data_IF_061480862713
#
_entry.id   IF_061480862713
#
_cell.length_a   1.000
_cell.length_b   1.000
_cell.length_c   1.000
_cell.angle_alpha   90.00
_cell.angle_beta   90.00
_cell.angle_gamma   90.00
#
_symmetry.space_group_name_H-M   'P 1'
#
loop_
_entity.id
_entity.type
_entity.pdbx_description
1 polymer ?
#
# COMPACT_ATOMS: atom_id res chain seq x y z
N UNK A 1 23.92 -12.53 24.31
CA UNK A 1 23.28 -11.70 22.91
C UNK A 1 23.03 -12.76 22.11
N UNK A 2 21.51 -12.84 22.02
CA UNK A 2 21.13 -14.28 21.35
C UNK A 2 20.70 -13.33 19.78
N UNK A 3 21.90 -13.54 19.15
CA UNK A 3 21.12 -12.58 17.94
C UNK A 3 19.90 -13.51 17.42
N UNK A 4 19.32 -12.51 16.98
CA UNK A 4 17.65 -12.45 16.27
C UNK A 4 17.96 -13.01 14.80
N UNK A 5 17.21 -14.06 14.56
CA UNK A 5 17.63 -14.72 13.07
C UNK A 5 17.61 -13.84 11.70
N UNK A 6 19.00 -13.38 11.25
CA UNK A 6 18.27 -12.22 9.93
C UNK A 6 17.17 -13.55 8.87
N UNK A 7 16.51 -12.66 8.44
CA UNK A 7 15.46 -13.55 7.33
C UNK A 7 16.38 -13.85 5.92
N UNK A 8 16.51 -14.71 5.42
CA UNK A 8 16.78 -15.61 4.21
C UNK A 8 15.65 -14.60 2.91
N UNK A 9 15.96 -13.87 2.51
CA UNK A 9 15.42 -12.99 1.88
C UNK A 9 15.72 -13.60 0.03
N UNK A 10 16.55 -14.67 -0.14
CA UNK A 10 16.57 -15.22 -1.47
C UNK A 10 15.67 -16.58 -1.66
N UNK A 11 15.23 -17.50 -0.36
CA UNK A 11 14.89 -18.59 -0.22
C UNK A 11 13.44 -18.34 0.83
N UNK A 12 12.47 -17.77 -0.10
CA UNK A 12 11.08 -17.09 0.94
C UNK A 12 10.62 -18.64 1.77
N UNK A 13 10.45 -18.25 2.70
CA UNK A 13 9.35 -19.24 3.42
C UNK A 13 8.44 -18.67 3.88
N UNK A 14 7.22 -19.59 4.71
CA UNK A 14 5.74 -18.85 5.14
C UNK A 14 6.41 -18.40 6.61
N UNK A 15 7.45 -19.03 6.95
CA UNK A 15 7.64 -19.26 8.93
C UNK A 15 7.86 -17.51 8.71
N UNK A 16 8.78 -17.51 7.53
CA UNK A 16 9.95 -15.62 7.87
C UNK A 16 8.56 -14.86 7.90
N UNK A 17 7.78 -14.89 7.58
CA UNK A 17 6.45 -13.73 8.45
C UNK A 17 6.55 -14.10 9.98
N UNK A 18 6.68 -15.56 10.82
CA UNK A 18 6.57 -15.17 12.32
C UNK A 18 7.75 -14.76 12.62
N UNK A 19 9.02 -14.81 11.94
CA UNK A 19 10.34 -14.24 12.29
C UNK A 19 10.29 -12.78 12.07
N UNK A 20 9.53 -12.22 11.36
CA UNK A 20 9.38 -10.73 11.03
C UNK A 20 8.49 -10.00 11.96
N UNK A 21 7.91 -10.74 12.65
CA UNK A 21 6.79 -10.42 13.96
C UNK A 21 7.29 -10.59 15.38
N UNK A 22 8.90 -11.34 15.09
CA UNK A 22 9.38 -12.09 16.20
C UNK A 22 10.53 -10.66 16.74
N UNK A 23 11.21 -10.56 15.67
CA UNK A 23 12.08 -9.29 15.11
C UNK A 23 11.47 -8.07 15.22
N UNK A 24 10.15 -7.94 15.13
CA UNK A 24 9.84 -6.13 14.70
C UNK A 24 9.77 -6.24 16.62
N UNK A 25 8.82 -7.06 16.85
CA UNK A 25 8.65 -7.07 18.55
C UNK A 25 9.60 -6.84 19.36
N UNK A 26 10.89 -7.42 19.24
CA UNK A 26 12.00 -7.70 20.10
C UNK A 26 12.79 -6.06 19.71
N UNK A 27 12.34 -5.23 18.28
CA UNK A 27 13.38 -3.92 18.05
C UNK A 27 12.45 -2.77 18.55
N UNK A 28 11.26 -3.19 18.28
CA UNK A 28 10.18 -2.40 19.41
C UNK A 28 9.95 -2.00 20.82
N UNK A 29 10.16 -3.10 21.27
CA UNK A 29 10.05 -3.53 22.57
C UNK A 29 11.20 -2.35 23.04
N UNK A 30 12.91 -2.68 22.72
CA UNK A 30 13.94 -1.72 22.79
C UNK A 30 13.93 -0.69 22.53
N UNK A 31 13.44 0.00 21.87
CA UNK A 31 13.51 1.36 21.02
C UNK A 31 12.09 2.00 21.74
N UNK A 32 10.94 1.54 22.57
CA UNK A 32 10.31 2.05 23.55
C UNK A 32 10.85 1.94 25.38
N UNK A 33 12.09 1.13 25.49
CA UNK A 33 13.11 1.26 26.63
C UNK A 33 12.46 0.30 27.48
N UNK A 34 11.50 -0.88 27.09
CA UNK A 34 10.64 -1.66 27.63
C UNK A 34 11.72 -3.29 27.61
N UNK A 35 12.03 -3.60 28.49
CA UNK A 35 12.70 -4.89 28.68
C UNK A 35 12.13 -5.97 29.13
N UNK A 36 11.77 -6.65 27.60
CA UNK A 36 11.53 -8.03 27.21
C UNK A 36 11.92 -9.13 27.70
N UNK A 37 13.05 -9.26 28.16
CA UNK A 37 13.87 -10.02 28.37
C UNK A 37 15.05 -10.69 27.04
N UNK A 38 15.38 -11.91 27.33
CA UNK A 38 16.12 -12.56 25.82
C UNK A 38 14.79 -13.26 25.34
N UNK A 39 15.14 -13.15 24.07
CA UNK A 39 14.63 -14.03 23.19
C UNK A 39 14.54 -15.14 23.31
N UNK A 40 13.57 -16.16 23.19
CA UNK A 40 13.43 -17.66 23.90
C UNK A 40 12.98 -18.28 22.92
N UNK A 41 12.62 -19.67 22.93
CA UNK A 41 12.48 -20.41 22.08
C UNK A 41 11.14 -20.95 22.08
N UNK A 42 9.67 -21.19 20.88
CA UNK A 42 8.78 -21.23 21.13
C UNK A 42 8.20 -22.61 20.26
N UNK A 43 7.11 -23.41 20.78
CA UNK A 43 6.64 -24.12 19.82
C UNK A 43 4.93 -23.75 19.19
N UNK A 44 5.31 -23.25 18.22
CA UNK A 44 4.07 -22.47 18.04
C UNK A 44 3.26 -23.29 16.75
N UNK A 45 1.97 -23.55 17.00
CA UNK A 45 0.88 -24.14 15.76
C UNK A 45 0.15 -22.98 15.09
N UNK A 46 0.30 -22.81 13.79
CA UNK A 46 -0.40 -21.99 12.83
C UNK A 46 -1.49 -22.55 12.42
N UNK A 47 -2.93 -22.07 12.23
CA UNK A 47 -3.95 -22.13 11.53
C UNK A 47 -4.27 -20.93 10.95
N UNK A 48 -4.60 -20.63 9.72
CA UNK A 48 -5.03 -19.78 8.88
C UNK A 48 -6.29 -20.05 7.88
N UNK A 49 -7.56 -19.56 7.36
CA UNK A 49 -8.16 -20.04 6.06
C UNK A 49 -8.02 -18.72 5.20
N UNK A 50 -7.51 -17.27 5.70
CA UNK A 50 -7.46 -16.09 4.33
C UNK A 50 -6.76 -16.90 3.12
N UNK A 51 -7.06 -16.63 1.56
CA UNK A 51 -6.02 -17.76 1.14
C UNK A 51 -5.19 -17.05 0.45
N UNK A 52 -3.80 -17.26 0.59
CA UNK A 52 -2.59 -16.96 0.29
C UNK A 52 -2.19 -16.46 -0.83
N UNK A 53 -1.39 -15.17 -1.22
CA UNK A 53 -1.20 -14.57 -2.60
C UNK A 53 -2.67 -14.18 -3.14
N UNK A 54 -3.44 -13.83 -2.60
CA UNK A 54 -5.25 -13.41 -3.22
C UNK A 54 -5.29 -12.14 -3.22
N UNK A 55 -4.32 -11.64 -2.31
CA UNK A 55 -4.90 -9.68 -1.97
C UNK A 55 -5.52 -9.67 -0.81
N UNK A 56 -5.94 -10.86 -0.43
CA UNK A 56 -6.55 -10.61 0.72
C UNK A 56 -5.90 -10.36 2.09
N UNK A 57 -4.69 -9.85 1.94
CA UNK A 57 -3.47 -9.94 2.82
C UNK A 57 -3.64 -10.63 4.28
N UNK A 58 -3.43 -12.05 3.56
CA UNK A 58 -2.86 -13.03 4.89
C UNK A 58 -1.43 -12.86 5.23
N UNK A 59 -0.31 -12.53 4.35
CA UNK A 59 0.23 -11.91 5.02
C UNK A 59 0.81 -10.92 6.15
N UNK A 60 -0.40 -9.75 5.93
CA UNK A 60 -0.44 -8.66 7.48
C UNK A 60 -1.14 -9.73 8.55
N UNK A 61 -2.27 -10.21 8.04
CA UNK A 61 -2.91 -10.96 9.05
C UNK A 61 -2.12 -11.78 10.05
N UNK A 62 -0.96 -12.90 9.55
CA UNK A 62 0.11 -13.31 10.03
C UNK A 62 1.26 -12.70 10.66
N UNK A 63 1.56 -11.90 10.05
CA UNK A 63 2.27 -10.98 10.75
C UNK A 63 1.39 -10.33 12.08
N UNK A 64 0.49 -9.99 12.17
CA UNK A 64 -0.30 -9.04 13.20
C UNK A 64 -0.68 -10.09 14.30
N UNK A 65 -1.19 -11.73 13.85
CA UNK A 65 -1.62 -12.20 14.66
C UNK A 65 -0.57 -13.13 15.61
N UNK A 66 0.59 -13.28 14.83
CA UNK A 66 2.01 -13.43 15.40
C UNK A 66 2.58 -12.62 16.24
N UNK A 67 2.92 -11.45 16.38
CA UNK A 67 3.01 -9.75 17.03
C UNK A 67 2.30 -10.11 18.45
N UNK A 68 0.87 -9.94 18.16
CA UNK A 68 -0.29 -10.29 18.96
C UNK A 68 0.12 -11.32 19.76
N UNK A 69 0.52 -12.80 19.67
CA UNK A 69 0.61 -13.85 20.52
C UNK A 69 2.53 -14.04 21.21
N UNK A 70 3.29 -12.95 20.50
CA UNK A 70 4.27 -12.96 21.02
C UNK A 70 4.17 -11.46 22.56
N UNK A 71 3.24 -10.75 21.92
CA UNK A 71 2.75 -9.97 23.22
C UNK A 71 2.62 -10.29 24.17
N UNK A 72 1.53 -11.24 24.44
CA UNK A 72 0.87 -12.24 25.10
C UNK A 72 1.50 -13.11 25.88
N UNK A 73 2.87 -13.51 25.41
CA UNK A 73 4.16 -14.47 25.81
C UNK A 73 4.88 -13.70 26.54
N UNK A 74 5.30 -12.78 26.43
CA UNK A 74 5.67 -11.76 27.20
C UNK A 74 5.16 -10.51 28.29
N UNK A 75 3.87 -10.72 28.01
CA UNK A 75 3.28 -9.99 29.63
C UNK A 75 2.71 -8.55 28.94
N UNK A 76 3.26 -7.78 27.58
CA UNK A 76 3.05 -6.99 27.33
C UNK A 76 1.61 -6.25 26.13
N UNK A 77 1.28 -5.31 26.55
CA UNK A 77 -0.04 -4.74 26.12
C UNK A 77 0.59 -3.11 25.64
N UNK A 78 -0.49 -3.15 24.29
CA UNK A 78 0.04 -1.65 23.64
C UNK A 78 -1.05 -1.50 22.83
N UNK A 79 -1.82 0.54 23.01
CA UNK A 79 -2.56 0.54 22.07
C UNK A 79 -2.52 -0.14 20.65
N UNK A 80 -3.88 -0.44 20.33
CA UNK A 80 -4.14 -1.09 18.89
C UNK A 80 -3.37 0.05 17.97
N UNK A 81 -3.36 1.37 17.62
CA UNK A 81 -2.64 2.30 17.14
C UNK A 81 -0.87 2.02 16.68
N UNK A 82 -0.55 1.07 17.85
CA UNK A 82 1.05 1.41 17.73
C UNK A 82 1.03 -0.07 17.36
N UNK A 83 0.41 -1.12 17.75
CA UNK A 83 0.13 -2.15 17.09
C UNK A 83 0.71 -2.69 15.87
N UNK A 84 -1.13 -1.72 15.50
CA UNK A 84 -0.83 -1.50 13.77
C UNK A 84 0.68 -0.85 12.90
N UNK A 85 0.97 0.04 13.50
CA UNK A 85 2.30 0.74 13.03
C UNK A 85 3.29 -0.45 12.83
N UNK A 86 3.72 -0.87 14.24
CA UNK A 86 4.13 -2.22 14.49
C UNK A 86 4.41 -3.21 13.28
N UNK A 87 3.40 -4.05 13.48
CA UNK A 87 3.12 -5.35 12.46
C UNK A 87 3.42 -4.26 11.15
N UNK A 88 3.22 -3.24 10.63
CA UNK A 88 3.66 -2.75 9.35
C UNK A 88 5.01 -3.04 8.54
N UNK A 89 5.91 -2.10 10.39
CA UNK A 89 7.33 -2.19 10.39
C UNK A 89 7.96 -3.76 10.51
N UNK A 90 7.05 -4.70 10.99
CA UNK A 90 7.54 -6.07 11.06
C UNK A 90 7.45 -6.93 9.90
N UNK A 91 6.11 -6.53 8.67
CA UNK A 91 6.40 -7.31 7.46
C UNK A 91 7.21 -6.79 6.49
N UNK A 92 7.66 -5.58 7.12
CA UNK A 92 8.86 -4.96 5.94
C UNK A 92 10.18 -5.53 5.86
N UNK A 93 10.90 -6.41 7.12
CA UNK A 93 11.44 -7.19 7.09
C UNK A 93 11.44 -8.49 6.41
N UNK A 94 10.06 -8.73 6.11
CA UNK A 94 10.27 -9.88 4.46
C UNK A 94 10.72 -9.43 3.09
N UNK A 95 11.34 -8.00 3.12
CA UNK A 95 11.51 -6.98 1.55
C UNK A 95 10.73 -6.43 0.70
N UNK A 96 9.17 -6.73 1.43
CA UNK A 96 8.54 -6.38 0.54
C UNK A 96 7.79 -4.62 1.36
N UNK A 97 8.21 -3.45 0.73
CA UNK A 97 7.82 -1.97 0.94
C UNK A 97 6.31 -2.14 1.43
N UNK A 98 5.97 -2.48 2.12
CA UNK A 98 4.02 -2.38 2.01
C UNK A 98 3.72 -1.31 3.20
N UNK A 99 2.55 -0.70 2.57
CA UNK A 99 1.70 0.03 3.45
C UNK A 99 1.08 -0.85 4.86
N UNK A 100 0.61 0.36 5.39
CA UNK A 100 -0.35 0.36 6.89
C UNK A 100 -1.43 -0.52 6.93
N UNK A 101 -2.13 -0.50 5.50
CA UNK A 101 -3.62 -0.85 5.38
C UNK A 101 -3.92 -2.09 6.61
N UNK A 102 -3.46 -3.27 5.56
CA UNK A 102 -3.46 -4.59 5.91
C UNK A 102 -3.96 -4.83 7.38
N UNK A 103 -2.22 -4.25 7.67
CA UNK A 103 -1.90 -4.04 9.02
C UNK A 103 -3.36 -3.60 10.21
N UNK A 104 -3.34 -2.16 9.77
CA UNK A 104 -3.91 -1.34 10.48
C UNK A 104 -5.70 -2.09 10.45
N UNK A 105 -6.79 -2.96 9.37
CA UNK A 105 -7.42 -3.14 9.20
C UNK A 105 -7.72 -4.52 10.06
N UNK A 106 -6.49 -5.41 10.02
CA UNK A 106 -6.45 -6.47 11.10
C UNK A 106 -6.39 -5.97 12.59
N UNK A 107 -6.31 -5.06 12.70
CA UNK A 107 -6.24 -4.60 14.20
C UNK A 107 -7.17 -4.00 14.77
N UNK A 108 -7.39 -3.01 14.17
CA UNK A 108 -8.47 -1.68 14.33
C UNK A 108 -9.93 -2.28 13.59
N UNK A 109 -10.38 -3.10 13.55
CA UNK A 109 -11.67 -3.36 12.62
C UNK A 109 -12.63 -4.18 13.89
N UNK A 110 -13.89 -3.25 13.00
CA UNK A 110 -15.30 -3.18 13.83
C UNK A 110 -16.26 -4.16 13.23
N UNK A 111 -16.77 -4.80 13.94
CA UNK A 111 -17.82 -5.56 13.42
C UNK A 111 -19.11 -5.06 13.08
N UNK A 112 -19.54 -5.01 11.01
CA UNK A 112 -20.54 -4.34 11.25
C UNK A 112 -20.28 -3.22 10.67
N UNK A 113 -18.94 -3.19 10.36
CA UNK A 113 -18.39 -1.32 9.44
C UNK A 113 -17.29 -1.96 8.52
N UNK A 114 -17.29 -0.76 7.85
CA UNK A 114 -16.18 -0.67 6.54
C UNK A 114 -15.10 0.33 7.92
N UNK A 115 -13.63 0.74 7.09
CA UNK A 115 -13.34 2.29 8.22
C UNK A 115 -12.66 2.65 7.06
N UNK A 116 -12.51 3.73 6.85
CA UNK A 116 -11.67 4.91 6.30
C UNK A 116 -10.79 5.02 7.35
N UNK A 117 -9.23 4.67 6.63
CA UNK A 117 -8.57 4.42 7.39
C UNK A 117 -7.08 6.01 7.11
N UNK A 118 -6.73 6.43 7.48
CA UNK A 118 -5.61 7.56 7.20
C UNK A 118 -4.63 7.23 8.07
N UNK A 119 -3.52 7.91 7.62
CA UNK A 119 -2.25 8.10 8.15
C UNK A 119 -1.69 8.78 8.12
N UNK A 120 -0.12 8.94 9.02
CA UNK A 120 0.06 9.76 9.83
C UNK A 120 -0.30 11.74 10.70
N UNK A 121 -0.86 10.76 11.81
CA UNK A 121 -0.91 9.46 12.25
C UNK A 121 -2.44 8.55 12.50
N UNK A 122 -2.06 7.17 12.20
CA UNK A 122 -2.99 6.30 12.32
C UNK A 122 -4.02 6.51 12.45
N UNK A 123 -5.21 6.39 12.09
CA UNK A 123 -6.82 6.38 12.59
C UNK A 123 -7.96 6.21 11.72
N UNK A 124 -8.91 5.03 12.29
CA UNK A 124 -10.16 4.40 11.86
C UNK A 124 -11.08 4.96 12.34
N UNK A 125 -11.65 5.75 11.01
CA UNK A 125 -12.82 5.88 11.26
C UNK A 125 -14.27 4.94 10.66
N UNK A 126 -15.17 4.51 11.37
CA UNK A 126 -15.96 3.79 11.36
C UNK A 126 -16.78 4.49 9.59
N UNK A 127 -17.07 3.55 8.62
CA UNK A 127 -17.88 3.42 7.51
C UNK A 127 -19.09 2.58 7.56
N UNK A 128 -20.04 3.21 7.50
CA UNK A 128 -21.56 2.08 7.97
C UNK A 128 -21.57 1.91 6.19
N UNK A 129 -21.64 0.67 5.75
CA UNK A 129 -22.11 0.45 4.01
C UNK A 129 -23.76 0.27 4.41
N UNK A 130 -24.10 1.03 2.73
CA UNK A 130 -25.28 0.47 2.61
C UNK A 130 -26.35 -1.05 2.83
N UNK A 131 -27.31 -0.79 3.15
CA UNK A 131 -27.86 -2.28 3.52
C UNK A 131 -28.65 -2.66 2.30
N UNK A 132 -28.70 -2.23 1.55
CA UNK A 132 -29.26 -2.89 0.16
C UNK A 132 -28.48 -3.57 -0.86
N UNK A 133 -26.28 -3.42 -0.73
CA UNK A 133 -26.05 -4.00 -0.83
C UNK A 133 -25.30 -5.29 -0.55
N UNK A 134 -24.68 -6.15 -1.19
CA UNK A 134 -23.41 -6.96 -0.54
C UNK A 134 -22.43 -7.05 -1.24
N UNK A 135 -21.04 -6.88 -0.67
CA UNK A 135 -19.59 -6.93 -1.15
C UNK A 135 -19.67 -8.36 -1.51
N UNK A 136 -19.25 -9.36 -2.85
CA UNK A 136 -19.12 -10.47 -2.87
C UNK A 136 -17.27 -10.65 -3.38
N UNK A 137 -16.39 -11.81 -2.49
CA UNK A 137 -15.31 -12.08 -2.85
C UNK A 137 -15.27 -12.76 -4.09
N UNK A 138 -14.80 -12.64 -4.89
CA UNK A 138 -14.67 -13.57 -6.20
C UNK A 138 -13.12 -13.91 -6.71
N UNK A 139 -12.38 -14.79 -5.95
CA UNK A 139 -11.14 -15.56 -5.99
C UNK A 139 -10.73 -15.58 -7.70
N UNK A 140 -9.65 -15.02 -8.42
CA UNK A 140 -9.31 -15.16 -9.33
C UNK A 140 -8.08 -16.19 -9.34
N UNK A 141 -7.82 -17.30 -8.61
CA UNK A 141 -7.38 -18.61 -8.64
C UNK A 141 -5.82 -18.05 -9.05
N UNK A 142 -5.37 -17.08 -9.65
CA UNK A 142 -3.52 -16.23 -9.85
C UNK A 142 -3.66 -16.17 -8.29
N UNK A 143 -2.02 -16.80 -8.24
CA UNK A 143 -1.63 -16.45 -7.03
C UNK A 143 -0.33 -15.55 -7.09
N UNK A 144 -0.45 -14.41 -6.10
CA UNK A 144 0.29 -13.14 -6.08
C UNK A 144 1.64 -13.81 -5.11
N UNK A 145 2.85 -14.07 -5.91
CA UNK A 145 4.18 -14.10 -5.01
C UNK A 145 4.92 -12.62 -4.67
N UNK A 146 3.97 -11.68 -3.98
CA UNK A 146 3.92 -10.46 -3.48
C UNK A 146 6.12 -9.92 -2.82
N UNK A 147 6.06 -11.02 -2.24
CA UNK A 147 7.65 -10.56 -1.82
C UNK A 147 8.87 -11.30 -2.90
N UNK A 148 8.36 -12.37 -3.54
CA UNK A 148 9.33 -12.53 -4.21
C UNK A 148 9.34 -12.03 -5.85
N UNK A 149 8.42 -11.16 -6.40
CA UNK A 149 8.54 -10.43 -7.57
C UNK A 149 8.72 -9.13 -6.82
N UNK A 150 8.60 -8.24 -5.79
CA UNK A 150 8.78 -7.20 -5.09
C UNK A 150 9.23 -6.20 -5.64
N UNK A 151 10.73 -6.52 -6.43
CA UNK A 151 11.79 -5.58 -7.15
C UNK A 151 10.67 -5.51 -8.52
N UNK A 152 10.17 -6.17 -9.16
CA UNK A 152 9.63 -5.90 -10.40
C UNK A 152 8.47 -5.05 -10.27
N UNK A 153 7.04 -5.66 -9.51
CA UNK A 153 6.25 -5.52 -9.40
C UNK A 153 5.86 -4.07 -8.01
N UNK A 154 5.92 -5.09 -6.78
CA UNK A 154 5.13 -3.95 -5.50
C UNK A 154 5.90 -3.12 -5.26
N UNK A 155 7.73 -3.55 -5.32
CA UNK A 155 8.52 -2.28 -4.48
C UNK A 155 8.96 -1.50 -5.38
N UNK A 156 8.94 -1.88 -7.00
CA UNK A 156 8.89 -1.17 -8.33
C UNK A 156 7.78 -0.12 -8.16
N UNK A 157 6.21 -0.36 -7.96
CA UNK A 157 5.53 0.64 -7.88
C UNK A 157 5.95 1.74 -6.83
N UNK A 158 6.83 1.18 -5.59
CA UNK A 158 6.41 2.04 -4.17
C UNK A 158 7.55 3.28 -4.25
N UNK A 159 8.49 2.79 -5.37
CA UNK A 159 9.97 3.33 -5.71
C UNK A 159 9.50 4.60 -7.02
N UNK A 160 8.60 4.44 -7.77
CA UNK A 160 7.84 4.88 -8.93
C UNK A 160 7.36 6.10 -8.51
N UNK A 161 6.33 5.97 -7.46
CA UNK A 161 5.74 6.98 -6.49
C UNK A 161 6.34 7.73 -5.71
N UNK A 162 7.70 7.49 -5.34
CA UNK A 162 8.62 8.21 -4.43
C UNK A 162 9.19 9.26 -5.27
N UNK A 163 10.12 8.46 -6.96
CA UNK A 163 10.06 9.24 -7.88
C UNK A 163 9.42 10.41 -8.05
N UNK A 164 8.35 10.09 -8.26
CA UNK A 164 7.67 11.03 -8.80
C UNK A 164 7.38 11.93 -7.97
N UNK A 165 7.01 11.81 -6.64
CA UNK A 165 6.84 12.68 -5.34
C UNK A 165 8.00 13.85 -5.55
N UNK A 166 9.46 13.16 -5.77
CA UNK A 166 10.72 13.96 -5.66
C UNK A 166 10.61 14.91 -7.14
N UNK A 167 10.50 14.48 -8.15
CA UNK A 167 10.58 14.81 -9.17
C UNK A 167 9.77 16.09 -9.32
N UNK A 168 8.08 15.98 -8.99
CA UNK A 168 7.04 16.79 -8.76
C UNK A 168 7.48 17.96 -7.85
N UNK A 169 7.85 17.70 -6.82
CA UNK A 169 8.60 18.64 -6.26
C UNK A 169 9.51 19.94 -6.16
N UNK A 170 10.55 19.27 -7.21
CA UNK A 170 12.09 20.19 -8.13
C UNK A 170 10.67 21.29 -9.03
N UNK A 171 10.05 20.36 -10.28
CA UNK A 171 9.36 20.87 -11.24
C UNK A 171 8.41 22.29 -10.41
N UNK A 172 8.50 22.01 -9.44
CA UNK A 172 7.20 22.89 -8.83
C UNK A 172 8.17 24.02 -7.78
N UNK A 173 9.32 23.93 -7.94
CA UNK A 173 10.45 24.92 -7.70
C UNK A 173 10.95 24.60 -5.79
N UNK A 174 10.92 23.30 -5.73
CA UNK A 174 11.58 23.10 -4.98
C UNK A 174 13.33 22.80 -5.05
N UNK A 175 14.41 23.20 -4.07
CA UNK A 175 15.77 22.55 -4.92
C UNK A 175 15.79 21.06 -4.23
N UNK A 176 16.32 20.51 -5.33
CA UNK A 176 16.76 19.04 -5.48
C UNK A 176 16.96 18.59 -4.00
N UNK A 177 17.86 18.99 -3.32
CA UNK A 177 18.41 18.74 -1.39
C UNK A 177 17.35 18.58 -0.74
N UNK A 178 16.74 19.46 -0.61
CA UNK A 178 15.11 19.92 0.03
C UNK A 178 14.46 18.49 -0.51
N UNK A 179 14.12 18.72 -1.49
CA UNK A 179 12.82 17.37 -2.01
C UNK A 179 13.28 16.17 -1.55
N UNK A 180 14.62 16.13 -1.32
CA UNK A 180 15.63 14.60 -1.54
C UNK A 180 15.06 14.20 0.27
N UNK A 181 15.20 15.04 0.72
CA UNK A 181 15.09 15.11 2.15
C UNK A 181 13.58 14.97 3.13
N UNK A 182 12.78 16.12 2.26
CA UNK A 182 11.76 16.14 3.03
C UNK A 182 10.40 15.17 2.18
N UNK A 183 10.22 14.81 0.76
CA UNK A 183 9.45 13.97 0.14
C UNK A 183 9.66 12.42 0.24
N UNK A 184 9.16 11.66 0.88
CA UNK A 184 8.74 10.34 1.00
C UNK A 184 8.09 9.90 0.28
N UNK A 185 6.56 10.35 0.18
CA UNK A 185 5.16 9.92 -0.34
C UNK A 185 4.86 11.01 -1.60
N UNK A 186 3.72 10.88 -2.19
CA UNK A 186 3.19 11.75 -3.11
C UNK A 186 2.15 12.11 -2.36
N UNK A 187 1.94 12.22 -0.93
CA UNK A 187 0.93 12.96 0.13
C UNK A 187 1.48 13.65 0.96
N UNK A 188 2.69 13.33 1.11
CA UNK A 188 3.55 15.23 1.25
C UNK A 188 4.01 15.94 0.44
N UNK A 189 3.33 15.46 -0.65
CA UNK A 189 3.51 16.97 -1.42
C UNK A 189 2.52 17.36 -2.29
N UNK A 190 0.63 16.51 -1.80
CA UNK A 190 -0.26 16.80 -2.53
C UNK A 190 -0.66 18.49 -2.10
N UNK A 191 -0.13 19.03 -0.82
CA UNK A 191 -0.62 20.47 -0.74
C UNK A 191 -0.53 21.48 -1.67
N UNK A 192 1.20 21.31 -2.48
CA UNK A 192 1.63 21.94 -3.46
C UNK A 192 1.02 21.48 -4.44
N UNK A 193 0.74 20.19 -5.10
CA UNK A 193 -0.10 19.93 -6.22
C UNK A 193 -1.39 20.62 -6.05
N UNK A 194 -2.21 20.81 -5.33
CA UNK A 194 -3.59 21.55 -5.00
C UNK A 194 -3.36 22.97 -4.97
N UNK A 195 -2.33 23.71 -4.23
CA UNK A 195 -2.32 24.94 -4.78
C UNK A 195 -1.77 25.60 -6.05
N UNK A 196 -0.90 24.75 -6.79
CA UNK A 196 -0.57 24.80 -8.15
C UNK A 196 -2.46 25.18 -8.79
N UNK A 197 -2.70 23.73 -8.57
CA UNK A 197 -3.94 23.80 -9.54
C UNK A 197 -4.86 24.92 -9.36
N UNK A 198 -5.35 25.32 -8.05
CA UNK A 198 -5.74 26.33 -7.27
C UNK A 198 -5.27 27.78 -7.88
N UNK A 199 -4.08 28.24 -8.42
CA UNK A 199 -3.44 28.90 -9.28
C UNK A 199 -4.17 28.98 -10.55
N UNK A 200 -4.41 27.84 -10.84
CA UNK A 200 -5.18 27.44 -12.92
C UNK A 200 -6.58 27.24 -12.43
N UNK A 201 -7.40 27.44 -11.29
CA UNK A 201 -8.55 27.24 -11.18
C UNK A 201 -9.48 25.58 -10.96
N UNK A 202 -8.44 24.98 -10.74
CA UNK A 202 -8.96 23.87 -10.75
C UNK A 202 -8.52 23.41 -9.11
N UNK A 203 -9.12 22.28 -8.22
CA UNK A 203 -8.71 21.73 -6.96
C UNK A 203 -8.24 20.30 -7.15
N UNK A 204 -7.61 19.80 -8.27
CA UNK A 204 -7.34 18.34 -8.30
C UNK A 204 -5.62 18.40 -9.06
N UNK A 205 -4.79 17.58 -7.95
CA UNK A 205 -3.68 17.41 -7.72
C UNK A 205 -3.48 16.71 -9.07
N UNK A 206 -4.33 16.32 -9.90
CA UNK A 206 -3.49 15.61 -11.03
C UNK A 206 -2.90 16.35 -11.92
N UNK A 207 -3.57 18.06 -12.19
CA UNK A 207 -3.10 19.29 -13.50
C UNK A 207 -2.11 19.70 -12.93
N UNK A 208 -1.11 19.20 -12.06
CA UNK A 208 0.17 19.74 -11.62
C UNK A 208 1.02 18.21 -12.25
N UNK A 209 0.92 16.70 -12.10
CA UNK A 209 1.03 15.98 -13.09
C UNK A 209 0.92 15.82 -14.22
N UNK A 210 0.23 16.49 -14.78
CA UNK A 210 0.02 16.36 -16.06
C UNK A 210 0.87 17.52 -17.00
N UNK A 211 1.09 18.62 -16.39
CA UNK A 211 1.88 19.86 -16.65
C UNK A 211 3.47 19.62 -16.49
N UNK A 212 3.95 18.51 -15.19
CA UNK A 212 5.13 18.35 -14.61
C UNK A 212 5.90 17.35 -15.70
N UNK A 213 5.45 16.04 -15.28
CA UNK A 213 5.59 14.56 -15.52
C UNK A 213 5.18 14.81 -17.23
N UNK A 214 5.87 13.73 -18.10
CA UNK A 214 6.07 13.09 -19.07
C UNK A 214 5.42 12.09 -18.70
N UNK A 215 4.44 11.51 -19.87
CA UNK A 215 3.41 10.23 -20.50
C UNK A 215 5.06 8.82 -20.27
N UNK A 216 5.39 9.40 -21.02
CA UNK A 216 6.16 8.26 -21.64
C UNK A 216 8.17 7.96 -20.23
N UNK A 217 8.04 6.52 -20.19
CA UNK A 217 8.71 6.27 -19.11
C UNK A 217 10.13 6.90 -19.19
N UNK A 218 10.41 7.15 -18.02
CA UNK A 218 11.65 7.74 -17.18
C UNK A 218 13.02 6.90 -17.43
N UNK A 219 14.04 7.08 -17.64
CA UNK A 219 15.08 6.16 -17.59
C UNK A 219 16.03 7.23 -16.18
N UNK A 220 16.72 6.08 -15.47
CA UNK A 220 17.73 6.23 -14.64
C UNK A 220 18.20 7.88 -14.63
N UNK A 221 18.55 7.98 -15.82
CA UNK A 221 19.48 9.38 -16.20
C UNK A 221 18.39 10.25 -16.36
N UNK A 222 17.58 10.26 -16.93
CA UNK A 222 16.52 11.20 -17.18
C UNK A 222 16.10 11.96 -15.39
N UNK A 223 15.94 11.27 -14.45
CA UNK A 223 15.84 11.13 -13.27
C UNK A 223 16.75 11.85 -12.32
N UNK A 224 18.02 11.42 -12.40
CA UNK A 224 19.24 12.03 -11.85
C UNK A 224 19.65 13.34 -12.54
N UNK A 225 19.19 13.75 -13.47
CA UNK A 225 19.82 15.34 -14.37
C UNK A 225 18.67 15.96 -13.42
N UNK A 226 17.47 15.58 -13.07
CA UNK A 226 16.56 16.37 -12.61
C UNK A 226 16.87 16.46 -10.94
N UNK A 227 17.00 15.46 -10.55
CA UNK A 227 17.45 15.95 -9.10
C UNK A 227 18.78 15.50 -8.25
N UNK A 228 19.72 16.16 -9.79
CA UNK A 228 21.21 16.17 -9.65
C UNK A 228 21.81 15.42 -8.17
N UNK A 229 21.50 14.15 -7.89
CA UNK A 229 22.12 13.12 -7.63
C UNK A 229 21.97 11.79 -8.02
N UNK A 230 22.62 10.58 -7.49
CA UNK A 230 22.60 9.62 -7.88
C UNK A 230 21.84 8.63 -7.56
N UNK A 231 20.69 7.86 -8.22
CA UNK A 231 19.85 6.51 -7.52
C UNK A 231 20.10 5.70 -6.59
N UNK A 232 21.31 5.59 -6.46
CA UNK A 232 21.70 4.53 -5.64
C UNK A 232 22.38 5.25 -4.34
N UNK A 233 22.76 6.35 -4.27
CA UNK A 233 22.96 7.16 -3.42
C UNK A 233 21.67 7.76 -2.85
N UNK A 234 20.78 8.03 -3.47
CA UNK A 234 19.36 8.58 -2.95
C UNK A 234 18.41 7.28 -2.27
N UNK A 235 18.81 5.72 -2.78
CA UNK A 235 18.05 5.00 -1.97
C UNK A 235 18.94 4.30 -0.78
N UNK A 236 20.15 4.61 -0.34
CA UNK A 236 20.86 3.97 -0.18
C UNK A 236 20.94 3.19 1.07
N UNK A 237 19.82 3.92 2.02
CA UNK A 237 19.45 3.03 3.25
C UNK A 237 18.32 1.71 3.23
N UNK A 238 18.11 1.41 1.82
CA UNK A 238 16.98 0.24 1.48
C UNK A 238 17.17 -0.60 0.49
N UNK A 239 17.85 -1.63 1.15
CA UNK A 239 18.38 -2.95 -0.07
C UNK A 239 16.99 -3.46 -0.84
N UNK A 240 15.67 -2.99 0.10
CA UNK A 240 14.63 -3.65 -1.06
C UNK A 240 14.43 -2.46 -2.51
N UNK A 241 14.96 -1.50 -2.06
CA UNK A 241 14.65 -0.06 -3.34
C UNK A 241 15.79 -0.30 -4.22
N UNK A 242 17.40 -0.69 -3.64
CA UNK A 242 18.18 -0.92 -4.59
C UNK A 242 18.35 -1.94 -5.31
N UNK A 243 17.36 -3.04 -4.68
CA UNK A 243 17.30 -4.36 -6.00
C UNK A 243 16.23 -3.85 -6.67
N UNK A 244 14.89 -2.75 -6.78
CA UNK A 244 14.24 -1.97 -7.60
C UNK A 244 15.07 -1.83 -8.96
N UNK A 245 16.34 -0.38 -8.36
CA UNK A 245 17.02 -0.34 -9.36
C UNK A 245 17.84 -0.72 -10.21
N UNK A 246 18.24 -2.27 -9.92
CA UNK A 246 18.92 -3.31 -10.73
C UNK A 246 17.86 -4.09 -11.83
N UNK A 247 16.61 -4.23 -11.00
CA UNK A 247 15.07 -4.80 -12.24
C UNK A 247 15.09 -3.78 -12.82
N UNK A 248 15.08 -2.53 -12.43
CA UNK A 248 13.66 -1.40 -13.65
C UNK A 248 14.75 -1.00 -14.18
N UNK A 249 14.62 -1.04 -15.90
CA UNK A 249 14.86 0.39 -16.59
C UNK A 249 14.34 1.53 -16.91
N UNK A 250 12.99 1.38 -16.40
CA UNK A 250 12.25 2.90 -16.73
C UNK A 250 11.05 2.40 -15.27
N UNK A 251 11.15 3.82 -15.53
CA UNK A 251 9.68 4.43 -14.42
C UNK A 251 8.52 5.08 -14.91
N UNK A 252 7.46 5.00 -14.61
CA UNK A 252 6.45 5.38 -15.13
C UNK A 252 5.08 5.97 -14.27
N UNK A 253 6.51 7.57 -13.95
CA UNK A 253 6.07 8.53 -12.96
C UNK A 253 4.72 9.19 -13.06
N UNK A 254 4.38 9.58 -14.28
CA UNK A 254 3.06 10.63 -14.83
C UNK A 254 2.30 9.07 -13.98
N UNK A 255 2.27 7.47 -14.94
CA UNK A 255 0.85 7.14 -14.54
C UNK A 255 0.67 6.70 -13.24
N UNK A 256 1.52 6.59 -11.90
CA UNK A 256 1.84 5.97 -10.95
C UNK A 256 1.43 7.44 -9.81
N UNK A 257 1.21 8.64 -10.19
CA UNK A 257 1.20 9.70 -9.60
C UNK A 257 -0.40 9.85 -9.68
N UNK A 258 -0.73 9.97 -11.13
CA UNK A 258 -2.49 10.32 -11.55
C UNK A 258 -2.67 9.37 -10.81
N UNK A 259 -2.72 7.72 -10.95
CA UNK A 259 -3.19 6.94 -10.45
C UNK A 259 -3.39 7.22 -8.52
N UNK A 260 -2.34 7.20 -8.00
CA UNK A 260 -2.52 7.73 -6.37
C UNK A 260 -3.40 8.79 -6.35
N UNK A 261 -3.37 9.85 -7.18
CA UNK A 261 -4.22 11.06 -6.63
C UNK A 261 -5.45 11.25 -6.81
N UNK A 262 -6.31 10.52 -8.05
CA UNK A 262 -7.57 9.82 -8.33
C UNK A 262 -7.85 8.80 -7.37
N UNK A 263 -7.32 8.23 -7.17
CA UNK A 263 -7.59 7.25 -6.21
C UNK A 263 -7.99 7.40 -4.49
N UNK A 264 -7.26 8.68 -4.19
CA UNK A 264 -7.29 9.36 -2.90
C UNK A 264 -8.68 10.06 -3.16
N UNK A 265 -8.81 10.41 -4.41
CA UNK A 265 -10.22 11.74 -4.45
C UNK A 265 -11.25 10.18 -4.52
N UNK A 266 -11.23 9.02 -5.40
CA UNK A 266 -12.14 7.88 -4.72
C UNK A 266 -12.74 7.16 -3.71
N UNK A 267 -11.52 7.57 -2.86
CA UNK A 267 -11.62 6.88 -1.53
C UNK A 267 -12.94 8.12 -0.91
N UNK A 268 -12.07 9.29 -0.70
CA UNK A 268 -13.61 10.09 -0.44
C UNK A 268 -14.62 10.20 -1.00
N UNK A 269 -14.78 10.07 -2.18
CA UNK A 269 -15.78 10.59 -2.58
C UNK A 269 -16.91 9.17 -2.09
N UNK A 270 -16.21 7.56 -2.61
CA UNK A 270 -17.01 6.86 -1.85
C UNK A 270 -17.50 7.31 -0.23
N UNK A 271 -16.66 7.31 0.72
CA UNK A 271 -17.20 7.94 2.15
C UNK A 271 -18.14 9.16 2.09
N UNK A 272 -18.35 10.02 1.52
CA UNK A 272 -19.05 10.90 0.86
C UNK A 272 -20.49 10.56 0.59
N UNK A 273 -20.24 9.73 -0.76
CA UNK A 273 -21.51 8.45 -1.33
C UNK A 273 -22.66 8.29 -0.52
N UNK A 274 -21.32 7.26 0.34
CA UNK A 274 -21.95 6.68 1.73
C UNK A 274 -22.86 7.26 2.64
N UNK A 275 -22.38 8.64 2.98
CA UNK A 275 -22.96 9.18 3.98
C UNK A 275 -24.09 10.54 3.35
N UNK A 276 -24.62 10.25 2.04
CA UNK A 276 -25.24 11.05 1.53
C UNK A 276 -26.67 10.98 1.76
N UNK A 277 -27.24 11.98 1.25
CA UNK A 277 -29.19 11.64 1.44
C UNK A 277 -29.90 11.13 0.12
N UNK A 278 -28.83 10.16 -0.47
CA UNK A 278 -29.01 9.84 -1.60
C UNK A 278 -30.04 8.55 -1.26
N UNK A 279 -31.27 7.98 -2.87
CA UNK A 279 -31.40 6.67 -2.47
C UNK A 279 -30.77 5.36 -2.04
N UNK A 280 -30.95 4.41 -1.86
CA UNK A 280 -29.92 3.16 -1.46
C UNK A 280 -29.38 3.28 -3.04
N UNK A 281 -30.72 2.93 -3.87
CA UNK A 281 -29.99 2.63 -5.10
C UNK A 281 -29.32 3.57 -5.99
N UNK A 282 -29.55 5.12 -5.65
CA UNK A 282 -28.57 5.49 -6.06
C UNK A 282 -27.03 5.61 -5.87
N UNK A 283 -27.19 5.49 -4.56
CA UNK A 283 -25.77 5.22 -3.34
C UNK A 283 -25.10 4.30 -4.61
N UNK A 284 -25.88 3.16 -4.53
CA UNK A 284 -25.17 1.75 -4.50
C UNK A 284 -24.79 1.94 -6.29
N UNK A 285 -25.11 2.55 -7.16
CA UNK A 285 -25.53 2.55 -8.38
C UNK A 285 -23.57 3.79 -8.16
N UNK A 286 -23.67 5.24 -7.83
CA UNK A 286 -22.33 5.57 -7.77
C UNK A 286 -21.52 4.74 -7.59
N UNK A 287 -21.51 3.82 -5.85
CA UNK A 287 -20.67 3.06 -5.29
C UNK A 287 -19.87 2.20 -6.02
N UNK A 288 -20.21 1.63 -7.31
CA UNK A 288 -20.49 1.05 -8.27
C UNK A 288 -19.57 1.03 -9.33
N UNK A 289 -20.02 2.65 -9.71
CA UNK A 289 -18.82 3.01 -10.62
C UNK A 289 -17.44 3.61 -10.59
N UNK A 290 -17.25 4.19 -9.26
CA UNK A 290 -16.23 4.61 -8.64
C UNK A 290 -15.52 3.22 -8.24
N UNK A 291 -16.17 2.25 -7.99
CA UNK A 291 -15.47 0.75 -7.69
C UNK A 291 -14.71 0.53 -9.10
N UNK A 292 -15.65 0.80 -10.37
CA UNK A 292 -15.21 0.37 -11.95
C UNK A 292 -14.06 1.42 -12.27
N UNK A 293 -13.96 2.69 -11.99
CA UNK A 293 -13.04 3.61 -12.45
C UNK A 293 -11.74 3.63 -11.65
N UNK A 294 -12.11 3.08 -10.13
CA UNK A 294 -10.86 2.27 -9.56
C UNK A 294 -10.40 1.02 -10.32
N UNK A 295 -10.61 0.16 -10.44
CA UNK A 295 -10.29 -1.14 -11.21
C UNK A 295 -9.81 -0.61 -12.27
N UNK A 296 -10.48 0.12 -13.32
CA UNK A 296 -9.47 0.50 -14.73
C UNK A 296 -8.36 1.35 -14.28
N UNK A 297 -7.99 2.50 -12.86
CA UNK A 297 -7.23 2.67 -13.27
C UNK A 297 -6.15 2.16 -12.67
N UNK A 298 -6.30 1.00 -11.87
CA UNK A 298 -5.13 0.26 -11.31
C UNK A 298 -4.96 -0.71 -12.58
N UNK A 299 -5.27 -0.89 -13.92
CA UNK A 299 -4.78 -1.31 -14.82
C UNK A 299 -4.36 -0.67 -15.34
N UNK A 300 -4.38 0.40 -16.05
CA UNK A 300 -4.13 1.11 -17.43
C UNK A 300 -2.78 2.31 -16.47
N UNK A 301 -3.36 2.45 -15.57
CA UNK A 301 -2.41 3.55 -15.01
C UNK A 301 -1.09 2.85 -13.73
N UNK A 302 -1.67 1.95 -12.58
CA UNK A 302 -1.14 0.97 -11.80
C UNK A 302 -0.19 -0.05 -12.55
N UNK A 303 -1.11 -0.77 -12.92
CA UNK A 303 -0.50 -1.48 -13.92
C UNK A 303 0.07 -2.80 -12.99
N UNK A 304 -1.42 -2.99 -12.12
CA UNK A 304 -1.51 -4.64 -11.04
C UNK A 304 -2.69 -5.01 -11.31
N UNK A 305 -3.16 -5.87 -12.37
CA UNK A 305 -3.35 -6.67 -12.72
C UNK A 305 -3.42 -7.80 -13.83
N UNK A 306 -3.74 -8.61 -13.66
CA UNK A 306 -3.23 -9.90 -14.36
C UNK A 306 -4.80 -9.98 -15.43
N UNK A 307 -3.92 -10.05 -16.57
CA UNK A 307 -4.82 -10.59 -17.80
C UNK A 307 -5.11 -11.80 -17.77
N UNK A 308 -7.02 -11.64 -17.54
CA UNK A 308 -7.38 -12.99 -17.86
C UNK A 308 -8.22 -12.88 -19.48
N UNK A 309 -7.79 -14.07 -20.68
CA UNK A 309 -8.64 -13.76 -21.47
C UNK A 309 -9.63 -15.11 -21.21
N UNK A 310 -11.04 -14.38 -21.41
CA UNK A 310 -11.95 -15.39 -20.95
C UNK A 310 -12.50 -14.99 -22.70
N UNK A 311 -12.50 -16.76 -23.49
CA UNK A 311 -13.31 -16.93 -24.84
C UNK A 311 -15.03 -17.21 -24.08
N UNK A 312 -15.55 -15.91 -24.63
CA UNK A 312 -16.60 -16.24 -23.70
C UNK A 312 -17.71 -17.03 -24.80
N UNK A 313 -18.27 -18.21 -24.94
CA UNK A 313 -19.30 -18.02 -26.01
C UNK A 313 -20.38 -18.02 -24.96
N UNK A 314 -21.88 -17.48 -25.63
CA UNK A 314 -22.96 -17.27 -25.69
C UNK A 314 -23.63 -16.95 -24.20
N UNK A 315 -24.21 -16.01 -24.48
CA UNK A 315 -26.12 -15.96 -24.29
C UNK A 315 -26.34 -15.75 -22.77
N UNK A 316 -26.11 -15.04 -21.91
CA UNK A 316 -27.16 -14.85 -20.87
C UNK A 316 -26.52 -13.34 -19.88
N UNK A 317 -27.50 -12.45 -20.16
CA UNK A 317 -27.80 -10.88 -19.80
C UNK A 317 -28.01 -11.09 -18.15
N UNK A 318 -26.40 -10.97 -17.51
CA UNK A 318 -26.36 -10.30 -16.26
C UNK A 318 -25.86 -8.47 -16.34
N UNK A 319 -27.21 -7.70 -15.93
CA UNK A 319 -26.79 -6.43 -16.77
C UNK A 319 -26.24 -6.05 -14.79
N UNK A 320 -26.05 -6.68 -13.92
CA UNK A 320 -26.02 -5.94 -12.15
C UNK A 320 -24.46 -6.70 -11.72
N UNK A 321 -23.69 -6.90 -12.03
CA UNK A 321 -22.44 -7.60 -11.85
C UNK A 321 -21.18 -6.66 -11.47
N UNK A 322 -21.32 -5.77 -10.44
CA UNK A 322 -20.19 -4.80 -10.71
C UNK A 322 -18.74 -6.06 -10.49
N UNK A 323 -18.04 -6.24 -11.35
CA UNK A 323 -17.11 -7.31 -10.71
C UNK A 323 -16.00 -6.35 -10.66
N UNK A 324 -15.34 -6.59 -9.44
CA UNK A 324 -13.91 -6.26 -8.43
C UNK A 324 -13.58 -7.62 -8.74
N UNK A 325 -12.44 -7.64 -9.57
CA UNK A 325 -11.59 -8.59 -9.72
C UNK A 325 -10.19 -8.29 -8.88
N UNK A 326 -10.26 -9.01 -7.66
CA UNK A 326 -8.67 -8.93 -6.71
C UNK A 326 -7.77 -9.86 -7.86
#
# INVERSE_FOLDING_TARGET
>A
MGYLQDIDLKNHKWGHYFICGYKGFHEFAKSKGVDVGVPVGLDVLVDGTVPTGSGLSSSAAFVCSSTIALMAVFDMNFPKKEIAQLTCECERHIGTQSGGMGQAISVMAKSGFAALIDFNPIHATDVQLPAGGTFVIAHSLAESQKAVTAATNYNNRVVECRLASIVLGIKLGMKPEEALSTMKTLSDFEGLCVSFADSRGSSDPVLAVKEFLKEEPYTAEDIQEIIQENLESVFSSSTSSLDVLKAAKHFKLFQRASHVYSEAKRVYAFKETVSSKLSDEEILQKLGDLMNDSHHSCSVLYECRIVFTYIHRSTTSYKDIFRIIF
#
